data_IF_254178488821
#
_entry.id   IF_254178488821
#
_cell.length_a   1.000
_cell.length_b   1.000
_cell.length_c   1.000
_cell.angle_alpha   90.00
_cell.angle_beta   90.00
_cell.angle_gamma   90.00
#
_symmetry.space_group_name_H-M   'P 1'
#
loop_
_entity.id
_entity.type
_entity.pdbx_description
1 polymer ?
#
# COMPACT_ATOMS: atom_id res chain seq x y z
N UNK A 1 60.02 -29.94 20.95
CA UNK A 1 59.31 -28.69 20.13
C UNK A 1 58.76 -29.08 19.14
N UNK A 2 57.36 -29.26 18.49
CA UNK A 2 56.07 -29.59 17.93
C UNK A 2 56.05 -28.07 17.32
N UNK A 3 55.90 -28.07 16.28
CA UNK A 3 55.48 -26.47 15.48
C UNK A 3 54.41 -26.62 15.36
N UNK A 4 53.19 -26.28 16.10
CA UNK A 4 51.55 -25.81 15.65
C UNK A 4 51.47 -24.79 14.56
N UNK A 5 51.91 -25.41 13.12
CA UNK A 5 50.88 -25.05 12.07
C UNK A 5 50.16 -25.61 11.22
N UNK A 6 48.50 -25.55 11.77
CA UNK A 6 48.05 -25.09 10.47
C UNK A 6 46.33 -24.24 10.68
N UNK A 7 46.26 -23.48 11.30
CA UNK A 7 45.17 -22.63 11.00
C UNK A 7 44.57 -22.02 10.13
N UNK A 8 45.85 -21.24 9.52
CA UNK A 8 45.32 -20.20 8.32
C UNK A 8 44.86 -20.76 7.09
N UNK A 9 45.16 -22.00 6.58
CA UNK A 9 45.01 -22.45 5.52
C UNK A 9 43.31 -22.98 5.58
N UNK A 10 42.92 -23.49 6.55
CA UNK A 10 41.64 -23.98 6.95
C UNK A 10 40.79 -22.64 6.68
N UNK A 11 40.89 -21.71 7.20
CA UNK A 11 40.54 -20.41 7.29
C UNK A 11 40.05 -19.75 5.58
N UNK A 12 41.47 -19.59 4.97
CA UNK A 12 41.09 -19.01 4.04
C UNK A 12 40.31 -19.93 2.26
N UNK A 13 40.37 -21.60 2.70
CA UNK A 13 39.95 -22.98 1.94
C UNK A 13 38.53 -22.38 2.35
N UNK A 14 38.02 -21.86 3.74
CA UNK A 14 36.69 -21.70 3.86
C UNK A 14 35.98 -20.38 3.45
N UNK A 15 37.12 -19.38 3.15
CA UNK A 15 36.75 -18.38 3.09
C UNK A 15 36.18 -18.18 1.58
N UNK A 16 37.06 -18.80 0.36
CA UNK A 16 37.08 -19.00 -1.04
C UNK A 16 35.64 -19.90 -1.41
N UNK A 17 35.44 -20.66 -0.45
CA UNK A 17 34.32 -21.78 -0.50
C UNK A 17 33.00 -20.70 -0.73
N UNK A 18 32.96 -20.28 0.89
CA UNK A 18 31.69 -19.07 0.73
C UNK A 18 31.55 -18.12 -0.21
N UNK A 19 32.66 -17.53 -1.16
CA UNK A 19 32.56 -16.71 -1.78
C UNK A 19 31.81 -16.97 -3.03
N UNK A 20 32.75 -18.15 -3.89
CA UNK A 20 32.41 -19.21 -4.77
C UNK A 20 31.05 -19.67 -4.45
N UNK A 21 30.27 -19.69 -3.61
CA UNK A 21 29.10 -20.28 -3.75
C UNK A 21 28.06 -18.93 -3.27
N UNK A 22 28.23 -17.94 -2.72
CA UNK A 22 27.45 -16.41 -2.67
C UNK A 22 27.67 -16.50 -4.11
N UNK A 23 28.95 -16.19 -5.09
CA UNK A 23 28.59 -16.21 -6.59
C UNK A 23 27.87 -17.30 -7.29
N UNK A 24 27.63 -18.14 -6.98
CA UNK A 24 27.13 -19.01 -7.87
C UNK A 24 25.60 -18.33 -7.13
N UNK A 25 25.05 -18.18 -6.08
CA UNK A 25 23.97 -17.74 -5.45
C UNK A 25 23.18 -16.14 -6.49
N UNK A 26 24.54 -15.78 -6.40
CA UNK A 26 23.96 -14.35 -6.77
C UNK A 26 23.92 -14.44 -8.89
N UNK A 27 25.04 -15.09 -9.11
CA UNK A 27 24.11 -15.97 -10.43
C UNK A 27 23.36 -16.47 -11.11
N UNK A 28 22.52 -17.35 -9.72
CA UNK A 28 20.93 -17.82 -9.62
C UNK A 28 20.46 -16.47 -9.10
N UNK A 29 20.22 -16.07 -8.98
CA UNK A 29 19.58 -14.94 -8.51
C UNK A 29 19.41 -13.87 -9.35
N UNK A 30 20.28 -13.56 -10.57
CA UNK A 30 20.29 -12.43 -11.28
C UNK A 30 19.73 -13.29 -12.68
N UNK A 31 20.57 -14.57 -12.66
CA UNK A 31 19.83 -14.97 -14.65
C UNK A 31 17.60 -15.22 -13.88
N UNK A 32 17.84 -15.71 -12.97
CA UNK A 32 15.88 -16.05 -12.41
C UNK A 32 15.11 -14.56 -12.43
N UNK A 33 15.69 -13.82 -12.09
CA UNK A 33 15.37 -12.33 -12.42
C UNK A 33 15.20 -11.98 -13.57
N UNK A 34 15.94 -12.02 -14.75
CA UNK A 34 16.12 -11.44 -15.49
C UNK A 34 14.72 -12.04 -16.85
N UNK A 35 15.04 -13.93 -16.48
CA UNK A 35 13.41 -14.65 -16.89
C UNK A 35 12.50 -14.27 -16.79
N UNK A 36 12.17 -13.97 -15.34
CA UNK A 36 10.75 -13.26 -14.82
C UNK A 36 10.78 -12.04 -15.21
N UNK A 37 11.26 -11.32 -15.22
CA UNK A 37 11.09 -9.98 -16.18
C UNK A 37 10.78 -10.06 -17.92
N UNK A 38 11.31 -10.56 -18.35
CA UNK A 38 11.56 -11.36 -19.92
C UNK A 38 10.03 -11.79 -19.92
N UNK A 39 9.97 -12.85 -19.18
CA UNK A 39 8.50 -13.15 -19.30
C UNK A 39 7.09 -12.51 -19.27
N UNK A 40 7.19 -11.46 -18.29
CA UNK A 40 6.29 -11.10 -17.46
C UNK A 40 6.56 -9.36 -17.67
N UNK A 41 6.73 -9.20 -19.24
CA UNK A 41 6.91 -7.21 -19.23
C UNK A 41 5.73 -6.32 -18.20
N UNK A 42 6.02 -5.14 -18.23
CA UNK A 42 4.86 -4.82 -18.10
C UNK A 42 3.58 -4.26 -18.62
N UNK A 43 2.72 -4.37 -18.40
CA UNK A 43 1.72 -4.28 -19.48
C UNK A 43 0.70 -3.31 -19.42
N UNK A 44 0.95 -2.18 -18.01
CA UNK A 44 0.22 -0.88 -17.96
C UNK A 44 0.65 0.02 -18.18
N UNK A 45 0.82 1.17 -18.01
CA UNK A 45 1.06 2.58 -18.04
C UNK A 45 2.19 3.03 -17.08
N UNK A 46 2.83 3.61 -17.44
CA UNK A 46 3.84 4.73 -16.59
C UNK A 46 2.91 6.00 -16.40
N UNK A 47 2.98 6.88 -14.96
CA UNK A 47 3.18 8.28 -14.36
C UNK A 47 4.19 8.37 -13.87
N UNK A 48 4.73 10.02 -14.33
CA UNK A 48 5.83 10.27 -14.14
C UNK A 48 5.55 11.34 -12.71
N UNK A 49 5.88 11.10 -11.50
CA UNK A 49 5.73 11.88 -10.15
C UNK A 49 7.16 12.12 -9.73
N UNK A 50 7.26 13.61 -9.27
CA UNK A 50 8.27 13.90 -8.44
C UNK A 50 9.74 13.06 -9.07
N UNK A 51 10.09 13.08 -10.13
CA UNK A 51 11.05 12.43 -10.64
C UNK A 51 10.99 10.96 -10.94
N UNK A 52 10.06 10.11 -10.36
CA UNK A 52 9.83 9.09 -10.12
C UNK A 52 8.59 8.96 -10.89
N UNK A 53 9.06 7.14 -11.88
CA UNK A 53 7.80 6.53 -12.53
C UNK A 53 6.66 5.49 -12.02
N UNK A 54 5.35 6.03 -11.96
CA UNK A 54 5.04 4.82 -11.02
C UNK A 54 4.36 3.92 -12.25
N UNK A 55 4.34 2.71 -12.19
CA UNK A 55 3.54 1.78 -13.13
C UNK A 55 2.06 1.39 -12.66
N UNK A 56 1.00 1.57 -13.26
CA UNK A 56 -0.28 1.24 -12.70
C UNK A 56 -1.29 0.39 -14.18
N UNK A 57 -2.20 -0.31 -13.84
CA UNK A 57 -2.96 -0.94 -14.83
C UNK A 57 -4.23 0.31 -14.93
N UNK A 58 -4.93 -0.09 -15.72
CA UNK A 58 -6.25 0.63 -15.91
C UNK A 58 -7.35 -0.37 -16.47
N UNK A 59 -8.69 -0.57 -15.98
CA UNK A 59 -9.37 -1.16 -16.31
C UNK A 59 -10.74 -0.41 -16.39
N UNK A 60 -11.79 -1.04 -17.10
CA UNK A 60 -13.16 -0.39 -17.42
C UNK A 60 -13.35 1.03 -17.46
N UNK A 61 -14.43 1.24 -17.38
CA UNK A 61 -14.64 2.95 -18.21
C UNK A 61 -13.67 4.32 -17.87
N UNK A 62 -13.36 4.69 -18.54
CA UNK A 62 -12.44 5.93 -18.35
C UNK A 62 -13.20 7.54 -17.64
N UNK A 63 -14.37 7.10 -17.90
CA UNK A 63 -15.32 8.20 -17.73
C UNK A 63 -16.48 7.86 -16.31
N UNK A 64 -16.33 6.39 -16.03
CA UNK A 64 -16.77 5.81 -14.67
C UNK A 64 -16.18 6.34 -13.21
N UNK A 65 -16.51 6.36 -12.32
CA UNK A 65 -15.86 7.13 -11.06
C UNK A 65 -14.77 6.05 -11.06
N UNK A 66 -13.95 6.60 -10.22
CA UNK A 66 -12.27 6.16 -9.81
C UNK A 66 -12.45 4.82 -8.64
N UNK A 67 -11.79 4.07 -8.42
CA UNK A 67 -11.52 3.11 -7.73
C UNK A 67 -9.80 2.90 -7.49
N UNK A 68 -9.32 2.98 -6.74
CA UNK A 68 -7.43 2.58 -7.03
C UNK A 68 -7.36 1.42 -6.42
N UNK A 69 -6.90 0.28 -6.57
CA UNK A 69 -6.15 -1.06 -5.87
C UNK A 69 -4.74 -0.55 -4.82
N UNK A 70 -4.68 -0.88 -4.42
CA UNK A 70 -3.55 -0.76 -3.54
C UNK A 70 -3.02 -2.25 -3.11
N UNK A 71 -1.88 -3.14 -3.21
CA UNK A 71 -1.12 -4.44 -2.70
C UNK A 71 -1.03 -4.46 -1.46
N UNK A 72 -0.65 -5.60 -1.11
CA UNK A 72 -0.14 -5.62 0.05
C UNK A 72 1.81 -5.67 0.17
N UNK A 73 2.26 -6.05 1.57
CA UNK A 73 3.93 -5.66 0.91
C UNK A 73 4.10 -7.21 0.56
N UNK A 74 5.36 -6.87 -0.13
CA UNK A 74 6.12 -8.10 -0.82
C UNK A 74 5.15 -8.40 -2.42
N UNK A 75 3.69 -7.82 -1.95
CA UNK A 75 2.94 -8.35 -3.54
C UNK A 75 3.20 -7.29 -5.06
N UNK A 76 2.18 -7.18 -6.20
CA UNK A 76 2.95 -6.18 -7.06
C UNK A 76 1.27 -6.19 -7.95
N UNK A 77 1.08 -5.19 -8.57
CA UNK A 77 -0.47 -5.12 -8.87
C UNK A 77 -0.88 -6.35 -9.65
N UNK A 78 -0.24 -6.98 -10.12
CA UNK A 78 -1.01 -8.62 -10.82
C UNK A 78 -1.29 -9.00 -9.79
N UNK A 79 -0.90 -8.81 -8.34
CA UNK A 79 -1.63 -9.31 -7.39
C UNK A 79 -3.02 -9.07 -7.19
N UNK A 80 -3.84 -8.16 -7.29
CA UNK A 80 -4.45 -7.78 -6.87
C UNK A 80 -5.81 -7.99 -8.31
N UNK A 81 -5.22 -7.53 -9.70
CA UNK A 81 -5.66 -8.71 -11.12
C UNK A 81 -5.97 -10.00 -10.83
N UNK A 82 -5.01 -10.41 -10.16
CA UNK A 82 -5.32 -12.04 -10.18
C UNK A 82 -6.83 -12.41 -9.07
N UNK A 83 -6.82 -11.48 -8.20
CA UNK A 83 -7.45 -11.59 -7.04
C UNK A 83 -9.35 -11.69 -7.60
N UNK A 84 -9.65 -10.99 -8.31
CA UNK A 84 -10.83 -11.12 -8.95
C UNK A 84 -11.82 -10.14 -8.72
N UNK A 85 -10.77 -9.33 -7.95
CA UNK A 85 -11.24 -7.87 -8.09
C UNK A 85 -11.41 -7.19 -9.16
N UNK A 86 -10.78 -6.86 -10.02
CA UNK A 86 -11.05 -5.69 -11.38
C UNK A 86 -11.51 -6.84 -11.92
N UNK A 87 -12.28 -8.07 -12.15
CA UNK A 87 -13.50 -8.42 -12.50
C UNK A 87 -14.73 -7.95 -12.08
N UNK A 88 -14.65 -7.91 -10.72
CA UNK A 88 -15.77 -7.42 -9.76
C UNK A 88 -16.55 -5.75 -9.77
N UNK A 89 -15.18 -5.20 -10.39
CA UNK A 89 -14.89 -3.52 -10.20
C UNK A 89 -15.32 -3.08 -11.48
N UNK A 90 -14.76 -3.77 -12.36
CA UNK A 90 -14.52 -2.65 -14.05
C UNK A 90 -15.79 -2.42 -14.65
N UNK A 91 -16.63 -3.53 -14.42
CA UNK A 91 -18.27 -3.28 -15.21
C UNK A 91 -18.58 -1.89 -14.44
N UNK A 92 -18.62 -1.32 -13.42
CA UNK A 92 -19.21 -0.12 -13.00
C UNK A 92 -17.88 1.12 -12.47
N UNK A 93 -16.65 0.93 -12.62
CA UNK A 93 -15.71 1.84 -12.23
C UNK A 93 -14.66 1.83 -12.92
N UNK A 94 -13.95 3.19 -13.35
CA UNK A 94 -12.53 2.98 -13.88
C UNK A 94 -11.73 2.30 -12.68
N UNK A 95 -11.18 1.25 -12.49
CA UNK A 95 -10.31 0.55 -11.70
C UNK A 95 -8.61 0.78 -12.16
N UNK A 96 -7.99 1.46 -11.04
CA UNK A 96 -6.30 1.80 -11.37
C UNK A 96 -6.15 0.95 -10.36
N UNK A 97 -4.64 -0.16 -10.65
CA UNK A 97 -3.93 -1.19 -9.60
C UNK A 97 -2.80 -0.28 -9.91
N UNK A 98 -2.13 -0.35 -8.86
CA UNK A 98 -0.91 0.29 -8.93
C UNK A 98 -0.39 -0.82 -8.56
N UNK A 99 1.33 -0.58 -8.79
CA UNK A 99 2.56 -1.41 -8.26
C UNK A 99 2.84 0.14 -7.39
N UNK A 100 2.71 -0.36 -6.07
CA UNK A 100 3.09 0.76 -5.28
C UNK A 100 4.74 0.95 -5.29
N UNK A 101 4.86 2.21 -4.81
CA UNK A 101 6.54 2.64 -5.24
C UNK A 101 7.72 1.43 -4.70
N UNK A 102 8.74 1.42 -5.16
CA UNK A 102 9.30 -0.22 -5.34
C UNK A 102 9.01 -1.62 -5.38
N UNK A 103 7.80 -1.33 -6.19
CA UNK A 103 7.64 -2.65 -6.24
C UNK A 103 7.18 -2.58 -8.07
N UNK A 104 7.15 -4.00 -8.38
CA UNK A 104 6.38 -4.41 -10.05
C UNK A 104 7.36 -3.67 -10.85
N UNK A 105 6.98 -3.19 -11.39
CA UNK A 105 7.72 -1.86 -12.59
C UNK A 105 7.84 -0.64 -12.20
N UNK A 106 7.36 -0.24 -10.83
CA UNK A 106 7.12 0.77 -10.29
C UNK A 106 8.76 1.67 -9.49
N UNK A 107 9.24 2.89 -9.63
CA UNK A 107 10.54 2.83 -9.66
C UNK A 107 10.69 3.03 -7.80
N UNK A 108 11.79 3.13 -7.25
CA UNK A 108 12.04 3.05 -5.81
C UNK A 108 12.93 4.69 -5.63
N UNK A 109 13.22 5.59 -5.05
CA UNK A 109 13.70 6.60 -5.03
C UNK A 109 15.25 6.02 -4.07
N UNK A 110 16.02 6.22 -4.27
CA UNK A 110 17.30 5.99 -3.33
C UNK A 110 17.26 7.24 -2.19
N UNK A 111 18.06 6.54 -1.12
CA UNK A 111 17.95 7.28 0.40
C UNK A 111 16.88 8.27 1.17
N UNK A 112 15.70 7.72 0.44
CA UNK A 112 14.34 7.74 1.72
C UNK A 112 13.58 6.92 1.69
N UNK A 113 12.64 6.46 2.95
CA UNK A 113 12.53 5.76 3.18
C UNK A 113 10.66 5.67 2.78
N UNK A 114 10.31 5.22 2.25
CA UNK A 114 9.13 4.94 1.39
C UNK A 114 8.41 4.70 2.79
N UNK A 115 7.50 5.42 3.50
CA UNK A 115 6.61 5.14 4.92
C UNK A 115 5.38 5.60 4.29
N UNK A 116 4.28 5.06 4.83
CA UNK A 116 2.93 4.64 4.22
C UNK A 116 2.38 6.45 3.87
N UNK A 117 2.89 6.95 5.03
CA UNK A 117 2.54 8.61 4.15
C UNK A 117 3.42 9.13 2.81
N UNK A 118 4.41 8.79 3.00
CA UNK A 118 5.49 8.94 1.81
C UNK A 118 4.91 8.28 0.25
N UNK A 119 4.53 7.30 0.45
CA UNK A 119 3.59 6.49 -0.18
C UNK A 119 2.43 6.85 -0.52
N UNK A 120 1.48 7.58 0.13
CA UNK A 120 0.56 8.15 -0.40
C UNK A 120 0.26 9.15 -0.79
N UNK A 121 1.04 10.08 -0.27
CA UNK A 121 1.83 11.71 -1.14
C UNK A 121 2.21 11.43 -3.04
N UNK A 122 2.85 10.29 -2.89
CA UNK A 122 3.54 9.69 -4.36
C UNK A 122 2.13 9.39 -5.17
N UNK A 123 0.99 8.72 -4.71
CA UNK A 123 -0.16 8.24 -5.43
C UNK A 123 -0.90 9.16 -5.31
N UNK A 124 -0.98 10.19 -4.71
CA UNK A 124 -1.61 11.12 -4.54
C UNK A 124 -1.46 12.05 -5.81
N UNK A 125 -0.36 12.58 -6.11
CA UNK A 125 0.04 13.12 -6.80
C UNK A 125 0.00 12.26 -8.44
N UNK A 126 -0.23 11.01 -8.17
CA UNK A 126 -0.24 10.49 -9.60
C UNK A 126 -1.57 10.37 -10.20
N UNK A 127 -2.29 9.97 -9.13
CA UNK A 127 -4.07 10.33 -9.38
C UNK A 127 -4.28 11.66 -9.65
N UNK A 128 -3.54 12.70 -9.60
CA UNK A 128 -4.01 14.38 -9.70
C UNK A 128 -3.71 14.03 -11.10
N UNK A 129 -2.52 14.18 -11.72
CA UNK A 129 -2.23 13.47 -13.08
C UNK A 129 -2.19 12.95 -14.11
N UNK A 130 -3.37 11.83 -13.55
CA UNK A 130 -4.10 11.29 -14.62
C UNK A 130 -5.82 11.61 -14.36
N UNK A 131 -5.45 12.83 -13.76
CA UNK A 131 -7.37 13.67 -13.90
C UNK A 131 -8.08 12.94 -12.94
N UNK A 132 -7.65 11.48 -12.00
CA UNK A 132 -8.51 11.00 -11.26
C UNK A 132 -9.01 12.12 -9.74
N UNK A 133 -10.27 12.56 -9.83
CA UNK A 133 -11.04 12.66 -8.60
C UNK A 133 -11.66 12.06 -7.76
N UNK A 134 -11.43 12.24 -6.48
CA UNK A 134 -12.12 11.66 -5.57
C UNK A 134 -12.41 10.23 -5.51
N UNK A 135 -11.62 9.37 -5.85
CA UNK A 135 -11.32 7.97 -5.89
C UNK A 135 -11.86 7.20 -4.64
N UNK A 136 -12.59 6.08 -4.47
CA UNK A 136 -12.96 5.13 -3.77
C UNK A 136 -11.46 4.43 -3.64
N UNK A 137 -10.35 4.08 -1.93
CA UNK A 137 -9.33 3.88 -2.41
C UNK A 137 -9.73 2.17 -1.73
N UNK A 138 -8.89 1.54 -2.18
CA UNK A 138 -8.89 0.15 -1.64
C UNK A 138 -7.49 -0.51 -1.38
N UNK A 139 -7.25 -0.69 -0.07
CA UNK A 139 -5.97 -1.08 -0.02
C UNK A 139 -5.54 -2.62 0.91
N UNK A 140 -4.83 -3.36 0.62
CA UNK A 140 -5.12 -4.59 1.24
C UNK A 140 -3.78 -4.98 2.13
N UNK A 141 -3.55 -5.53 3.55
CA UNK A 141 -2.34 -5.60 4.21
C UNK A 141 -1.80 -4.39 4.50
N UNK A 142 -0.24 -4.28 4.08
CA UNK A 142 0.21 -2.81 3.93
C UNK A 142 -0.08 -1.86 2.84
N UNK A 143 -0.64 -2.04 1.84
CA UNK A 143 -1.95 -1.04 1.29
C UNK A 143 -2.78 -0.44 1.65
N UNK A 144 -3.25 -1.29 2.58
CA UNK A 144 -4.02 -0.33 3.91
C UNK A 144 -3.71 0.73 4.74
N UNK A 145 -2.59 0.36 4.79
CA UNK A 145 -1.66 1.49 5.81
C UNK A 145 -1.41 2.81 4.60
N UNK A 146 -1.50 2.30 3.25
CA UNK A 146 -1.24 3.47 2.85
C UNK A 146 -2.48 4.19 2.32
N UNK A 147 -3.40 3.13 2.16
CA UNK A 147 -4.77 3.81 1.80
C UNK A 147 -5.31 4.93 3.21
N UNK A 148 -4.78 4.31 3.92
CA UNK A 148 -5.16 5.41 5.45
C UNK A 148 -4.22 6.44 5.51
N UNK A 149 -3.39 6.58 5.35
CA UNK A 149 -2.47 8.00 4.88
C UNK A 149 -2.76 8.70 4.11
N UNK A 150 -3.28 8.00 2.69
CA UNK A 150 -4.20 8.88 1.43
C UNK A 150 -4.87 9.45 2.28
N UNK A 151 -5.66 9.08 2.77
CA UNK A 151 -7.10 9.55 3.72
C UNK A 151 -7.40 10.68 4.28
N UNK A 152 -5.89 10.45 5.16
CA UNK A 152 -5.50 11.48 6.26
C UNK A 152 -4.42 12.33 5.41
N UNK A 153 -3.91 12.80 4.52
CA UNK A 153 -3.31 13.50 3.86
C UNK A 153 -4.12 14.71 3.32
N UNK A 154 -5.33 14.03 2.27
CA UNK A 154 -6.33 14.43 1.78
C UNK A 154 -7.80 13.86 1.41
N UNK A 155 -8.52 14.40 2.76
CA UNK A 155 -9.56 13.99 3.53
C UNK A 155 -10.43 14.35 2.21
N UNK A 156 -10.21 15.53 1.81
CA UNK A 156 -11.34 16.03 0.60
C UNK A 156 -10.98 15.29 -0.61
N UNK A 157 -10.12 14.64 -0.85
CA UNK A 157 -10.16 14.15 -2.26
C UNK A 157 -9.80 12.43 -2.66
N UNK A 158 -10.16 12.10 -1.29
CA UNK A 158 -10.35 10.19 -0.78
C UNK A 158 -12.02 10.67 -0.94
N UNK A 159 -12.68 9.65 -1.97
CA UNK A 159 -13.80 9.47 -1.55
C UNK A 159 -14.35 8.55 -0.17
N UNK A 160 -13.72 7.50 0.22
CA UNK A 160 -14.19 6.85 1.07
C UNK A 160 -12.71 5.49 0.90
N UNK A 161 -12.49 4.32 2.08
CA UNK A 161 -11.58 3.53 1.99
C UNK A 161 -11.91 2.77 2.54
N UNK A 162 -11.89 1.17 1.26
CA UNK A 162 -12.07 -0.07 1.76
C UNK A 162 -10.85 -0.59 2.21
N UNK A 163 -10.55 -0.85 3.51
CA UNK A 163 -9.45 -1.56 4.39
C UNK A 163 -9.40 -3.15 4.49
N UNK A 164 -9.02 -3.38 3.75
CA UNK A 164 -8.90 -4.91 3.56
C UNK A 164 -7.43 -5.44 4.25
N UNK A 165 -7.98 -6.38 5.32
CA UNK A 165 -6.88 -7.30 6.54
C UNK A 165 -5.76 -6.34 6.78
N UNK A 166 -6.26 -5.09 7.11
CA UNK A 166 -4.78 -4.22 7.37
C UNK A 166 -4.35 -4.44 9.16
N UNK A 167 -3.20 -3.85 9.03
CA UNK A 167 -2.19 -4.03 9.90
C UNK A 167 -2.48 -2.16 10.83
N UNK A 168 -3.29 -2.05 11.76
CA UNK A 168 -3.94 -0.55 12.12
C UNK A 168 -3.19 -0.42 13.68
N UNK A 169 -3.25 -1.54 14.22
CA UNK A 169 -3.08 -1.29 15.77
C UNK A 169 -1.57 -2.20 16.08
N UNK A 170 -0.77 -1.19 16.83
CA UNK A 170 0.46 -1.91 16.96
C UNK A 170 0.65 -3.48 17.82
N UNK A 171 0.93 -3.80 17.38
CA UNK A 171 1.44 -5.28 18.01
C UNK A 171 2.59 -6.32 17.84
N UNK A 172 2.97 -6.55 18.50
CA UNK A 172 4.77 -7.45 18.89
C UNK A 172 4.59 -8.63 17.53
N UNK A 173 5.47 -8.32 16.80
CA UNK A 173 5.46 -9.05 15.50
C UNK A 173 7.20 -9.14 15.41
N UNK A 174 7.54 -10.24 15.66
CA UNK A 174 8.67 -11.42 15.58
C UNK A 174 9.33 -11.54 14.61
N UNK A 175 7.85 -11.94 13.51
CA UNK A 175 8.67 -12.40 11.69
C UNK A 175 9.25 -11.29 11.01
N UNK A 176 8.78 -10.24 11.50
CA UNK A 176 9.43 -8.60 10.92
C UNK A 176 11.11 -8.33 11.09
N UNK A 177 11.49 -9.27 12.32
CA UNK A 177 12.65 -9.01 12.44
C UNK A 177 13.45 -10.03 12.02
N UNK A 178 12.72 -11.27 11.43
CA UNK A 178 13.53 -12.21 10.30
C UNK A 178 13.42 -11.87 8.71
N UNK A 179 12.47 -10.42 8.28
CA UNK A 179 12.22 -10.48 7.14
C UNK A 179 12.90 -9.15 7.18
N UNK A 180 13.37 -8.06 8.09
CA UNK A 180 13.87 -7.15 7.99
C UNK A 180 15.66 -7.06 7.54
N UNK A 181 16.35 -7.46 7.81
CA UNK A 181 18.00 -7.85 7.80
C UNK A 181 17.97 -7.72 5.72
N UNK A 182 17.13 -7.77 4.75
CA UNK A 182 17.98 -7.45 3.63
C UNK A 182 17.52 -5.77 3.42
N UNK A 183 17.12 -5.18 4.15
CA UNK A 183 16.82 -3.51 4.30
C UNK A 183 17.91 -3.10 4.34
N UNK A 184 19.08 -3.64 5.24
CA UNK A 184 20.24 -2.99 5.84
C UNK A 184 21.52 -2.75 4.99
N UNK A 185 22.03 -1.44 4.93
CA UNK A 185 22.84 -1.28 4.32
C UNK A 185 24.21 -2.37 3.98
N UNK A 186 25.02 -2.60 3.32
CA UNK A 186 26.11 -3.04 2.67
C UNK A 186 25.73 -5.14 3.00
N UNK A 187 24.73 -5.64 4.31
CA UNK A 187 24.67 -6.95 4.47
C UNK A 187 23.85 -7.38 3.43
N UNK A 188 22.34 -6.31 3.63
CA UNK A 188 21.19 -6.23 3.05
C UNK A 188 21.55 -6.47 1.34
N UNK A 189 22.54 -5.94 1.15
CA UNK A 189 23.13 -5.77 -0.23
C UNK A 189 23.32 -7.18 -1.02
N UNK A 190 24.50 -8.21 -0.30
CA UNK A 190 24.53 -8.95 0.13
C UNK A 190 23.83 -10.14 -0.16
N UNK A 191 22.84 -10.01 0.62
CA UNK A 191 21.78 -10.94 1.42
C UNK A 191 20.80 -11.17 -0.17
N UNK A 192 19.94 -9.73 -0.68
CA UNK A 192 19.50 -9.70 -1.49
C UNK A 192 19.52 -10.06 -2.74
N UNK A 193 20.99 -10.19 -3.12
CA UNK A 193 21.47 -10.28 -4.62
C UNK A 193 21.94 -11.82 -4.41
N UNK A 194 21.42 -12.79 -3.47
CA UNK A 194 22.90 -14.09 -3.07
C UNK A 194 21.45 -14.88 -2.33
N UNK A 195 21.23 -14.75 -1.18
CA UNK A 195 20.38 -15.87 -0.62
C UNK A 195 19.03 -15.77 -0.47
N UNK A 196 18.82 -14.39 -0.05
CA UNK A 196 17.37 -14.48 0.48
C UNK A 196 16.27 -14.59 -0.60
N UNK A 197 16.50 -14.78 -2.24
CA UNK A 197 15.75 -15.01 -2.96
C UNK A 197 15.27 -16.22 -3.47
N UNK A 198 16.58 -16.90 -3.23
CA UNK A 198 16.44 -18.45 -2.92
C UNK A 198 16.04 -19.09 -1.77
N UNK A 199 15.89 -18.61 -0.72
CA UNK A 199 15.40 -18.92 0.30
C UNK A 199 13.80 -18.50 0.64
N UNK A 200 13.67 -17.57 0.06
CA UNK A 200 12.21 -17.13 0.14
C UNK A 200 11.65 -17.82 -0.52
N UNK A 201 12.10 -18.29 -1.98
CA UNK A 201 11.36 -19.18 -2.88
C UNK A 201 11.47 -20.32 -2.60
N UNK A 202 11.83 -20.89 -1.75
CA UNK A 202 11.91 -22.52 -0.85
C UNK A 202 10.53 -22.23 -0.19
N UNK A 203 10.66 -21.25 1.02
CA UNK A 203 9.52 -20.91 1.98
C UNK A 203 8.50 -20.49 1.06
N UNK A 204 8.13 -19.81 -0.05
CA UNK A 204 7.44 -19.31 -0.63
C UNK A 204 5.83 -20.45 -0.77
N UNK A 205 5.79 -21.45 -0.77
CA UNK A 205 4.82 -21.91 -1.10
C UNK A 205 4.31 -22.47 0.79
N UNK A 206 4.99 -22.61 1.61
CA UNK A 206 4.66 -22.69 2.84
C UNK A 206 4.20 -21.36 3.61
N UNK A 207 4.84 -20.28 3.03
CA UNK A 207 3.83 -19.17 2.93
C UNK A 207 2.43 -18.47 2.76
N UNK A 208 2.59 -19.23 1.33
CA UNK A 208 1.23 -18.43 0.59
C UNK A 208 0.48 -19.47 1.32
N UNK A 209 0.64 -20.74 1.55
CA UNK A 209 -0.61 -21.44 2.53
C UNK A 209 -1.04 -21.07 3.66
N UNK A 210 -0.29 -20.79 4.53
CA UNK A 210 -0.55 -19.36 5.70
C UNK A 210 -1.09 -18.27 5.63
N UNK A 211 -0.22 -17.84 4.02
CA UNK A 211 -1.72 -16.40 3.56
C UNK A 211 -3.24 -16.78 3.69
N UNK A 212 -3.35 -18.04 2.80
CA UNK A 212 -4.56 -18.02 2.41
C UNK A 212 -5.33 -19.05 3.22
N UNK A 213 -5.19 -19.72 4.51
CA UNK A 213 -5.75 -20.44 5.18
C UNK A 213 -6.46 -19.42 5.82
N UNK A 214 -8.20 -20.37 6.27
CA UNK A 214 -8.06 -21.62 6.38
C UNK A 214 -8.32 -22.31 5.19
N UNK A 215 -8.92 -21.30 3.85
CA UNK A 215 -9.11 -21.64 2.05
C UNK A 215 -7.87 -21.73 1.65
N UNK A 216 -8.05 -23.09 0.40
CA UNK A 216 -6.62 -23.12 -0.14
C UNK A 216 -6.11 -21.85 -1.13
N UNK A 217 -5.06 -22.30 -1.60
CA UNK A 217 -4.95 -21.02 -2.50
C UNK A 217 -5.49 -20.70 -3.66
N UNK A 218 -6.16 -19.25 -4.48
CA UNK A 218 -6.85 -19.39 -5.26
C UNK A 218 -6.06 -20.01 -6.91
N UNK A 219 -6.62 -20.61 -7.34
CA UNK A 219 -6.14 -21.05 -8.58
C UNK A 219 -5.53 -20.37 -9.48
N UNK A 220 -6.14 -19.32 -9.95
CA UNK A 220 -5.37 -17.99 -10.50
C UNK A 220 -4.19 -17.44 -9.89
N UNK A 221 -4.04 -17.48 -8.80
CA UNK A 221 -2.69 -16.70 -8.02
C UNK A 221 -1.74 -18.04 -8.06
N UNK A 222 -2.29 -18.94 -7.75
CA UNK A 222 -1.47 -20.54 -7.84
C UNK A 222 -0.87 -20.60 -9.33
N UNK A 223 -1.24 -20.42 -10.54
CA UNK A 223 -0.73 -20.67 -11.44
C UNK A 223 -0.59 -19.58 -12.29
N UNK A 224 -0.48 -18.21 -12.01
CA UNK A 224 -0.57 -17.15 -13.10
C UNK A 224 0.22 -15.78 -12.08
N UNK A 225 0.99 -16.01 -10.72
CA UNK A 225 1.33 -15.36 -10.16
C UNK A 225 2.81 -15.02 -10.26
N UNK A 226 3.40 -14.07 -10.64
CA UNK A 226 5.18 -14.31 -10.95
C UNK A 226 5.90 -14.03 -9.87
N UNK A 227 6.19 -15.08 -9.16
CA UNK A 227 6.86 -15.49 -7.66
C UNK A 227 8.40 -15.03 -7.89
N UNK A 228 9.10 -14.76 -8.83
CA UNK A 228 10.52 -14.35 -9.48
C UNK A 228 10.18 -12.93 -9.36
N UNK A 229 9.00 -12.00 -9.78
CA UNK A 229 9.09 -10.87 -9.73
C UNK A 229 9.10 -9.90 -8.16
N UNK A 230 8.09 -11.02 -7.30
CA UNK A 230 8.17 -10.10 -6.10
C UNK A 230 9.65 -10.67 -5.19
N UNK A 231 10.46 -11.97 -5.69
CA UNK A 231 11.42 -11.83 -5.06
C UNK A 231 13.10 -10.86 -5.46
N UNK A 232 12.85 -10.05 -6.79
CA UNK A 232 13.61 -9.70 -7.24
C UNK A 232 14.18 -8.28 -5.61
N UNK A 233 15.54 -8.49 -5.96
CA UNK A 233 16.32 -7.50 -5.18
C UNK A 233 15.93 -6.26 -4.53
N UNK A 234 15.37 -5.78 -5.60
CA UNK A 234 14.83 -4.20 -5.57
C UNK A 234 13.50 -4.32 -4.53
N UNK A 235 12.88 -5.51 -5.06
CA UNK A 235 11.50 -6.12 -4.24
C UNK A 235 11.82 -6.27 -2.93
N UNK A 236 12.53 -7.26 -2.86
CA UNK A 236 12.73 -7.73 -1.47
C UNK A 236 13.58 -6.36 -0.79
N UNK A 237 14.27 -5.71 -0.91
CA UNK A 237 14.63 -4.58 -0.40
C UNK A 237 13.72 -3.61 0.24
N UNK A 238 12.82 -3.31 -0.62
CA UNK A 238 10.92 -2.55 -0.53
C UNK A 238 10.56 -3.04 0.31
N UNK A 239 10.39 -4.72 0.30
CA UNK A 239 9.41 -5.39 1.67
C UNK A 239 10.03 -5.44 3.08
N UNK A 240 11.37 -5.72 2.95
CA UNK A 240 12.52 -5.70 3.97
C UNK A 240 12.20 -4.85 5.36
N UNK A 241 12.09 -3.49 4.49
CA UNK A 241 12.24 -2.00 4.84
C UNK A 241 10.45 -1.69 5.28
N UNK A 242 9.64 -2.00 4.74
CA UNK A 242 8.23 -1.99 4.74
C UNK A 242 8.20 -2.70 6.49
N UNK A 243 8.83 -4.13 6.21
CA UNK A 243 8.66 -4.87 7.87
C UNK A 243 9.35 -4.17 8.36
N UNK A 244 10.33 -3.73 8.50
CA UNK A 244 11.36 -3.08 9.71
C UNK A 244 9.98 -1.71 10.24
N UNK A 245 9.55 -1.13 9.41
CA UNK A 245 8.99 0.39 9.82
C UNK A 245 7.23 0.04 10.30
N UNK A 246 6.98 -1.74 10.17
CA UNK A 246 5.40 -1.99 10.55
C UNK A 246 5.14 -0.98 11.46
N UNK A 247 5.74 -1.73 12.48
CA UNK A 247 5.50 -1.33 14.24
C UNK A 247 5.22 0.38 14.35
N UNK A 248 6.76 0.99 14.11
CA UNK A 248 6.29 2.29 13.79
C UNK A 248 5.19 2.68 13.23
N UNK A 249 5.27 2.69 12.39
CA UNK A 249 4.20 3.20 10.87
C UNK A 249 3.10 2.94 11.71
N UNK A 250 3.08 1.76 12.18
CA UNK A 250 1.30 1.55 12.94
C UNK A 250 1.43 2.51 14.25
N UNK A 251 2.18 2.78 14.96
CA UNK A 251 1.82 3.64 15.98
C UNK A 251 1.92 5.18 15.60
N UNK A 252 2.05 5.53 14.10
CA UNK A 252 1.81 6.88 14.10
C UNK A 252 0.74 7.08 13.41
N UNK A 253 -0.04 5.96 12.40
CA UNK A 253 -0.83 6.13 12.21
C UNK A 253 -2.12 5.65 12.82
N UNK A 254 -2.01 5.22 13.88
CA UNK A 254 -3.37 4.56 15.02
C UNK A 254 -3.47 6.14 15.90
N UNK A 255 -2.38 6.91 15.94
CA UNK A 255 -2.90 8.08 16.90
C UNK A 255 -3.70 8.92 16.07
N UNK A 256 -3.68 8.90 14.74
CA UNK A 256 -4.34 10.05 13.86
C UNK A 256 -5.60 9.36 13.08
N UNK A 257 -5.72 8.03 12.93
CA UNK A 257 -7.32 7.48 12.61
C UNK A 257 -7.89 8.12 12.93
N UNK A 258 -8.70 8.45 14.24
CA UNK A 258 -9.74 9.07 14.36
C UNK A 258 -10.30 10.51 13.65
N UNK A 259 -9.51 10.59 12.75
CA UNK A 259 -9.03 11.87 11.89
C UNK A 259 -9.74 11.91 10.93
N UNK A 260 -9.92 10.31 9.98
CA UNK A 260 -10.31 10.15 9.14
C UNK A 260 -11.56 10.80 8.73
N UNK A 261 -12.05 10.92 8.00
CA UNK A 261 -13.79 11.91 7.90
C UNK A 261 -14.24 11.19 7.04
N UNK A 262 -13.84 10.74 5.74
CA UNK A 262 -14.17 9.84 4.86
C UNK A 262 -15.22 8.17 5.03
N UNK A 263 -16.09 7.92 4.26
CA UNK A 263 -16.31 6.56 4.76
C UNK A 263 -15.62 5.52 4.69
N UNK A 264 -15.23 4.76 5.30
CA UNK A 264 -14.41 3.38 5.80
C UNK A 264 -15.25 2.45 5.82
N UNK A 265 -15.03 1.40 5.19
CA UNK A 265 -15.43 0.40 5.02
C UNK A 265 -14.35 -0.98 4.99
N UNK A 266 -14.25 -1.61 6.24
CA UNK A 266 -13.40 -2.49 7.06
C UNK A 266 -13.57 -3.72 6.66
N UNK A 267 -12.46 -4.36 6.01
CA UNK A 267 -13.19 -5.77 5.51
C UNK A 267 -12.19 -7.15 6.02
N UNK A 268 -12.23 -8.13 6.92
CA UNK A 268 -11.18 -8.77 7.16
C UNK A 268 -12.09 -10.62 7.29
N UNK A 269 -10.82 -11.40 6.78
CA UNK A 269 -10.80 -12.75 7.17
C UNK A 269 -11.16 -13.28 8.92
N UNK A 270 -12.20 -13.77 8.91
CA UNK A 270 -12.48 -13.99 10.33
C UNK A 270 -11.55 -15.17 11.08
N UNK A 271 -11.10 -15.77 10.00
CA UNK A 271 -9.62 -16.89 10.35
C UNK A 271 -8.21 -16.21 10.54
N UNK A 272 -7.85 -14.72 10.10
CA UNK A 272 -6.63 -14.00 9.24
C UNK A 272 -5.42 -14.53 10.94
N UNK A 273 -4.67 -15.45 10.01
CA UNK A 273 -3.36 -16.47 10.86
C UNK A 273 -2.39 -14.64 10.85
N UNK A 274 -1.92 -13.79 9.94
CA UNK A 274 -0.86 -13.20 9.75
C UNK A 274 -1.18 -11.94 10.27
N UNK A 275 -2.77 -10.97 10.22
CA UNK A 275 -3.01 -10.04 10.74
C UNK A 275 -4.35 -10.39 11.70
N UNK A 276 -4.30 -10.57 12.74
CA UNK A 276 -5.33 -10.91 14.27
C UNK A 276 -6.68 -9.59 13.75
N UNK A 277 -7.88 -10.43 13.17
CA UNK A 277 -8.90 -9.78 12.66
C UNK A 277 -9.48 -8.58 14.09
N UNK A 278 -9.67 -9.28 15.50
CA UNK A 278 -10.06 -8.33 16.89
C UNK A 278 -9.24 -7.54 16.65
N UNK A 279 -8.09 -7.88 16.72
CA UNK A 279 -6.89 -7.18 17.25
C UNK A 279 -6.59 -5.57 16.48
N UNK A 280 -6.98 -5.60 15.34
CA UNK A 280 -6.76 -4.80 14.03
C UNK A 280 -8.17 -4.16 13.89
N UNK A 281 -8.50 -5.09 13.00
CA UNK A 281 -9.89 -4.54 12.04
C UNK A 281 -11.17 -4.36 13.28
N UNK A 282 -11.01 -5.15 14.44
CA UNK A 282 -12.00 -4.98 15.37
C UNK A 282 -11.69 -3.82 16.20
N UNK A 283 -10.86 -3.20 16.51
CA UNK A 283 -9.84 -2.18 17.12
C UNK A 283 -10.32 -1.35 16.55
N UNK A 284 -10.00 -0.60 15.23
CA UNK A 284 -9.85 -0.03 14.26
C UNK A 284 -11.38 0.68 14.03
N UNK A 285 -12.08 -0.48 14.10
CA UNK A 285 -13.96 -0.30 14.04
C UNK A 285 -14.61 0.59 15.20
N UNK A 286 -13.97 0.04 16.59
CA UNK A 286 -14.55 0.55 17.88
C UNK A 286 -13.76 2.16 17.72
N UNK A 287 -12.63 2.48 16.82
CA UNK A 287 -12.32 4.05 17.07
C UNK A 287 -12.75 4.31 16.21
N UNK A 288 -13.41 3.82 15.22
CA UNK A 288 -13.88 5.25 13.76
C UNK A 288 -15.52 4.69 13.76
N UNK A 289 -16.66 5.24 14.40
CA UNK A 289 -17.75 4.79 14.49
C UNK A 289 -18.65 5.46 13.32
N UNK A 290 -18.10 5.83 12.33
CA UNK A 290 -18.24 5.71 10.85
C UNK A 290 -18.20 4.89 9.98
N UNK A 291 -17.41 4.02 10.41
CA UNK A 291 -16.96 2.86 9.88
C UNK A 291 -18.03 1.67 10.04
N UNK A 292 -17.81 0.79 8.97
CA UNK A 292 -18.44 -0.49 8.80
C UNK A 292 -17.62 -2.07 8.80
N UNK A 293 -17.86 -2.80 9.76
CA UNK A 293 -16.86 -4.34 9.74
C UNK A 293 -17.42 -4.68 9.29
N UNK A 294 -16.82 -5.82 7.76
CA UNK A 294 -17.39 -7.12 7.35
C UNK A 294 -16.26 -7.93 7.69
N UNK A 295 -17.32 -8.84 8.56
CA UNK A 295 -16.24 -10.39 8.51
C UNK A 295 -16.24 -11.13 7.80
N UNK A 296 -15.59 -11.81 6.82
CA UNK A 296 -16.10 -12.74 6.25
C UNK A 296 -15.66 -14.75 6.90
N UNK A 297 -16.38 -15.34 7.28
CA UNK A 297 -16.36 -16.51 7.80
C UNK A 297 -15.27 -16.86 6.79
N UNK A 298 -14.39 -18.04 7.40
CA UNK A 298 -14.13 -18.91 6.40
C UNK A 298 -12.74 -18.73 5.77
N UNK A 299 -12.60 -17.11 5.88
CA UNK A 299 -11.61 -16.68 5.09
C UNK A 299 -10.17 -16.12 5.85
N UNK A 300 -9.21 -16.38 5.77
CA UNK A 300 -7.61 -16.07 5.72
C UNK A 300 -7.33 -14.30 5.23
N UNK A 301 -5.99 -13.68 5.39
CA UNK A 301 -5.21 -12.95 5.28
C UNK A 301 -5.64 -12.24 3.44
N UNK A 302 -5.73 -13.04 2.75
CA UNK A 302 -6.43 -12.78 1.19
C UNK A 302 -7.27 -13.38 0.82
N UNK A 303 -8.46 -12.56 1.70
CA UNK A 303 -10.05 -12.41 1.81
C UNK A 303 -10.57 -11.83 0.37
N UNK A 304 -9.78 -11.04 -0.27
CA UNK A 304 -9.99 -10.32 -1.53
C UNK A 304 -9.27 -11.35 -2.84
N UNK A 305 -9.04 -12.58 -2.15
CA UNK A 305 -8.95 -13.35 -2.93
C UNK A 305 -9.91 -14.63 -3.14
N UNK A 306 -10.77 -14.95 -1.94
CA UNK A 306 -11.25 -15.88 -1.48
C UNK A 306 -12.64 -15.25 -1.68
N UNK A 307 -12.72 -13.87 -1.12
CA UNK A 307 -14.48 -13.49 -1.38
C UNK A 307 -14.35 -12.48 -2.08
N UNK A 308 -14.16 -12.32 -3.29
CA UNK A 308 -14.13 -11.27 -4.09
C UNK A 308 -15.15 -10.41 -3.94
N UNK A 309 -16.20 -11.06 -4.09
CA UNK A 309 -17.82 -10.56 -4.44
C UNK A 309 -18.20 -9.49 -2.92
N UNK A 310 -17.33 -10.52 -1.87
CA UNK A 310 -17.68 -9.59 -0.24
C UNK A 310 -17.48 -8.56 -0.31
N UNK A 311 -15.96 -8.63 -0.74
CA UNK A 311 -15.51 -7.18 -0.72
C UNK A 311 -15.84 -6.04 -1.72
N UNK A 312 -16.04 -6.19 -2.67
CA UNK A 312 -16.50 -5.50 -3.81
C UNK A 312 -17.77 -5.05 -3.33
N UNK A 313 -19.24 -6.01 -2.73
CA UNK A 313 -19.96 -5.38 -1.93
C UNK A 313 -20.13 -4.47 -1.04
N UNK A 314 -18.76 -4.63 -0.27
CA UNK A 314 -18.48 -3.47 0.87
C UNK A 314 -18.08 -2.32 0.07
N UNK A 315 -17.55 -1.99 -0.85
CA UNK A 315 -17.25 -1.23 -1.83
C UNK A 315 -18.74 -0.44 -2.50
N UNK A 316 -19.26 -1.43 -2.78
CA UNK A 316 -20.56 -0.61 -3.30
C UNK A 316 -21.01 -0.15 -2.69
N UNK A 317 -21.23 -0.79 -1.77
CA UNK A 317 -22.27 0.13 -0.37
C UNK A 317 -21.95 1.25 0.30
N UNK A 318 -20.40 1.32 -0.05
CA UNK A 318 -19.89 2.29 0.10
C UNK A 318 -19.74 3.86 -0.73
N UNK A 319 -19.40 3.06 -2.00
CA UNK A 319 -19.46 4.07 -3.55
C UNK A 319 -21.02 5.06 -3.33
N UNK A 320 -21.84 4.29 -3.29
CA UNK A 320 -22.96 4.35 -2.93
C UNK A 320 -23.99 5.61 -2.15
N UNK A 321 -22.98 5.52 -1.17
CA UNK A 321 -23.45 6.60 -0.32
C UNK A 321 -23.24 7.97 -0.84
N UNK A 322 -24.01 9.12 -0.33
CA UNK A 322 -24.18 11.01 -0.57
C UNK A 322 -22.47 10.86 0.13
N UNK A 323 -22.09 11.89 -0.23
CA UNK A 323 -20.81 12.52 0.55
C UNK A 323 -21.49 13.32 1.18
N UNK A 324 -20.92 13.46 2.54
CA UNK A 324 -21.68 14.63 3.60
C UNK A 324 -20.91 16.06 2.51
N UNK A 325 -21.30 16.96 2.44
CA UNK A 325 -20.93 17.87 1.54
C UNK A 325 -19.93 18.39 2.83
N UNK A 326 -18.86 18.60 1.82
CA UNK A 326 -17.26 19.47 2.38
C UNK A 326 -18.38 20.10 3.54
N UNK A 327 -18.08 20.34 4.80
CA UNK A 327 -18.13 21.11 5.59
C UNK A 327 -16.86 22.52 4.79
N UNK A 328 -17.20 23.11 4.08
CA UNK A 328 -16.92 24.80 3.76
C UNK A 328 -16.80 25.22 5.31
N UNK A 329 -15.60 25.75 5.66
CA UNK A 329 -15.44 26.14 6.88
C UNK A 329 -15.83 27.35 6.65
N UNK A 330 -16.61 27.64 6.93
CA UNK A 330 -17.25 29.14 7.27
C UNK A 330 -16.95 29.96 8.54
N UNK A 331 -15.51 29.65 8.31
CA UNK A 331 -14.45 31.00 9.37
C UNK A 331 -14.03 31.78 8.94
N UNK A 332 -15.01 32.22 8.10
CA UNK A 332 -14.76 33.99 7.94
C UNK A 332 -16.47 34.30 7.67
N UNK A 333 -16.87 35.32 8.79
CA UNK A 333 -17.17 36.39 8.70
C UNK A 333 -17.96 36.48 10.28
N UNK A 334 -17.01 37.06 11.08
CA UNK A 334 -17.10 37.38 12.68
C UNK A 334 -16.27 38.37 12.80
N UNK A 335 -15.97 39.37 12.09
CA UNK A 335 -14.87 40.22 11.57
C UNK A 335 -15.36 41.62 10.68
N UNK A 336 -16.28 41.10 10.25
CA UNK A 336 -16.64 42.20 9.23
C UNK A 336 -17.84 43.58 9.70
N UNK A 337 -17.54 43.99 10.81
CA UNK A 337 -17.66 45.30 11.38
C UNK A 337 -17.35 46.12 10.96
N UNK A 338 -17.44 46.80 9.35
CA UNK A 338 -17.20 48.18 8.87
C UNK A 338 -17.92 49.38 9.68
N UNK A 339 -17.18 50.14 10.28
CA UNK A 339 -17.52 51.06 10.95
C UNK A 339 -17.32 52.37 9.68
N UNK A 340 -18.35 52.49 8.84
CA UNK A 340 -18.95 54.18 8.09
C UNK A 340 -19.01 54.62 9.34
N UNK A 341 -18.15 55.91 9.49
CA UNK A 341 -18.10 57.23 9.93
C UNK A 341 -18.75 58.12 8.83
N UNK A 342 -20.08 58.63 8.86
CA UNK A 342 -20.76 59.43 8.41
C UNK A 342 -20.30 60.80 8.85
N UNK A 343 -19.51 61.59 8.34
CA UNK A 343 -19.35 63.08 8.11
C UNK A 343 -20.49 63.80 7.76
N UNK A 344 -21.19 64.33 8.70
CA UNK A 344 -21.84 65.65 8.19
C UNK A 344 -21.14 66.49 7.92
N UNK A 345 -21.43 67.72 6.82
CA UNK A 345 -21.69 68.85 6.51
C UNK A 345 -22.89 69.38 5.14
N UNK A 346 -23.46 69.68 5.87
CA UNK A 346 -23.91 71.23 6.41
C UNK A 346 -24.22 71.94 5.05
N UNK A 347 -25.21 72.80 5.19
CA UNK A 347 -25.76 74.07 4.40
C UNK A 347 -26.00 73.81 2.73
N UNK A 348 -26.98 73.91 2.37
CA UNK A 348 -27.89 74.86 2.88
C UNK A 348 -28.40 75.67 0.92
N UNK A 349 -30.08 76.08 1.50
CA UNK A 349 -30.79 76.72 0.52
C UNK A 349 -30.83 76.43 -0.78
N UNK A 350 -32.05 76.35 -1.17
CA UNK A 350 -33.43 77.32 -1.61
C UNK A 350 -33.41 77.81 -3.15
N UNK A 351 -34.42 77.13 -3.80
CA UNK A 351 -35.19 78.30 -4.07
C UNK A 351 -35.50 77.95 -5.98
N UNK A 352 -36.55 77.63 -6.17
CA UNK A 352 -37.50 78.28 -7.26
C UNK A 352 -37.62 77.93 -8.65
N UNK A 353 -38.60 77.66 -9.08
CA UNK A 353 -39.35 77.91 -10.43
C UNK A 353 -39.16 77.77 -11.97
N UNK A 354 -39.72 76.41 -12.46
CA UNK A 354 -40.41 77.18 -13.41
C UNK A 354 -40.95 75.58 -13.85
#
# INVERSE_FOLDING_TARGET
>A
MLSAEPKRSSLGAVAIGAIALLSVCAWATRRKTREAEARHPPTGQFVEVDGMRLHYTEHGAASARAVVLLHGNGAMAREMELSGMVECLAPRYRVIVFDRPGYGYSDRPSGRPLTPPAQAALILHALERLGVREPVVLGHSWGAMVATAMGLAAPGSVRGLVLVSGYYTPSLRLDVTWMSPPALPLVGTVLRHTVSPLLARLLWPAMVRRMFAPAPTAPAFSARYPVWMSLRPGTLRASAAEAAMMIPQAVRLWRREPALRMPVAIVAGAQDRLVSTAWHSGRLHKRLPHSRLHVVPDAGHMVHHTAPKAVAAALHALAGRAWPEAVTDTAQDASGRSRHTALSTGAGDAVDAS
#
